data_IF_707090668094
#
_entry.id   IF_707090668094
#
_cell.length_a   1.000
_cell.length_b   1.000
_cell.length_c   1.000
_cell.angle_alpha   90.00
_cell.angle_beta   90.00
_cell.angle_gamma   90.00
#
_symmetry.space_group_name_H-M   'P 1'
#
loop_
_entity.id
_entity.type
_entity.pdbx_description
1 polymer ?
#
# COMPACT_ATOMS: atom_id res chain seq x y z
N UNK A 1 -2.84 -1.30 20.59
CA UNK A 1 -1.13 -0.94 20.69
C UNK A 1 -1.43 -0.90 18.88
N UNK A 2 -1.60 -2.29 18.40
CA UNK A 2 -1.79 -1.93 17.00
C UNK A 2 -2.25 -0.99 16.30
N UNK A 3 -3.55 -0.27 16.57
CA UNK A 3 -4.09 0.60 15.86
C UNK A 3 -3.46 2.15 15.91
N UNK A 4 -2.24 2.28 16.51
CA UNK A 4 -1.27 3.37 16.67
C UNK A 4 -0.01 3.11 16.07
N UNK A 5 0.06 1.96 16.08
CA UNK A 5 1.17 1.70 14.67
C UNK A 5 0.87 1.36 13.13
N UNK A 6 -0.70 1.05 12.57
CA UNK A 6 -1.36 1.44 11.90
C UNK A 6 -1.38 2.91 11.35
N UNK A 7 -1.57 3.88 12.35
CA UNK A 7 -1.89 5.16 12.14
C UNK A 7 -0.26 6.03 12.01
N UNK A 8 0.90 5.32 12.29
CA UNK A 8 1.93 5.35 12.18
C UNK A 8 1.92 5.29 10.81
N UNK A 9 2.03 3.80 10.29
CA UNK A 9 2.06 3.31 8.78
C UNK A 9 1.39 4.19 7.70
N UNK A 10 0.11 4.22 8.42
CA UNK A 10 -0.53 5.76 7.37
C UNK A 10 -0.20 6.68 6.83
N UNK A 11 0.67 7.52 8.05
CA UNK A 11 1.02 8.70 7.96
C UNK A 11 2.40 8.65 6.88
N UNK A 12 2.84 7.55 6.86
CA UNK A 12 4.05 7.27 5.73
C UNK A 12 3.41 7.68 4.36
N UNK A 13 2.03 6.79 4.00
CA UNK A 13 1.87 7.40 2.41
C UNK A 13 1.57 8.60 2.17
N UNK A 14 2.03 8.96 0.88
CA UNK A 14 2.09 10.60 -0.01
C UNK A 14 0.75 10.68 0.75
N UNK A 15 0.70 13.00 0.73
CA UNK A 15 -0.72 12.87 1.56
C UNK A 15 -1.78 13.00 0.83
N UNK A 16 -1.31 13.25 -0.87
CA UNK A 16 -2.38 13.00 -1.74
C UNK A 16 -3.22 11.88 -2.03
N UNK A 17 -2.21 10.77 -2.47
CA UNK A 17 -2.80 9.60 -1.80
C UNK A 17 -3.56 8.83 -0.67
N UNK A 18 -3.24 9.24 0.84
CA UNK A 18 -4.03 9.14 1.92
C UNK A 18 -5.43 9.89 1.45
N UNK A 19 -5.25 11.05 0.78
CA UNK A 19 -6.56 11.80 1.13
C UNK A 19 -7.53 10.84 -0.15
N UNK A 20 -6.81 10.95 -1.48
CA UNK A 20 -7.46 9.87 -2.57
C UNK A 20 -8.45 8.69 -1.68
N UNK A 21 -7.32 8.33 -0.47
CA UNK A 21 -8.04 6.81 -0.47
C UNK A 21 -9.05 7.23 0.89
N UNK A 22 -9.16 8.35 1.37
CA UNK A 22 -9.98 8.71 2.63
C UNK A 22 -11.37 9.31 1.62
N UNK A 23 -11.16 9.90 0.53
CA UNK A 23 -12.37 10.51 -0.36
C UNK A 23 -12.94 9.05 -1.13
N UNK A 24 -12.35 7.88 -1.29
CA UNK A 24 -12.77 6.74 -1.54
C UNK A 24 -13.76 5.82 -0.78
N UNK A 25 -12.95 6.29 0.87
CA UNK A 25 -14.07 5.87 1.96
C UNK A 25 -15.09 6.46 2.26
N UNK A 26 -14.50 7.55 2.47
CA UNK A 26 -16.14 8.40 2.58
C UNK A 26 -17.34 8.08 1.30
N UNK A 27 -17.12 7.79 0.15
CA UNK A 27 -17.80 7.44 -0.81
C UNK A 27 -17.85 5.94 -0.86
N UNK A 28 -17.41 5.01 -0.25
CA UNK A 28 -17.59 3.62 -0.17
C UNK A 28 -17.60 3.03 -1.41
N UNK A 29 -16.28 3.10 -1.74
CA UNK A 29 -15.62 2.37 -2.78
C UNK A 29 -14.34 2.34 -3.16
N UNK A 30 -13.61 2.17 -2.12
CA UNK A 30 -12.15 1.48 -1.57
C UNK A 30 -12.13 0.65 -2.24
N UNK A 31 -11.38 -0.04 -3.26
CA UNK A 31 -11.02 -1.37 -3.71
C UNK A 31 -10.11 -2.23 -2.92
N UNK A 32 -10.50 -2.57 -1.56
CA UNK A 32 -9.75 -3.06 -1.03
C UNK A 32 -9.52 -4.62 -1.27
N UNK A 33 -9.74 -5.17 -1.89
CA UNK A 33 -9.57 -6.74 -2.53
C UNK A 33 -8.03 -6.04 -3.76
N UNK A 34 -8.08 -5.30 -4.41
CA UNK A 34 -7.21 -4.73 -4.78
C UNK A 34 -5.78 -4.37 -3.82
N UNK A 35 -5.97 -3.64 -3.05
CA UNK A 35 -5.34 -3.43 -2.05
C UNK A 35 -4.27 -4.92 -1.90
N UNK A 36 -5.47 -5.92 -0.93
CA UNK A 36 -4.88 -7.28 -0.65
C UNK A 36 -3.98 -7.49 -1.06
N UNK A 37 -4.79 -7.92 -2.62
CA UNK A 37 -3.84 -8.45 -3.64
C UNK A 37 -2.26 -7.96 -3.51
N UNK A 38 -2.18 -6.49 -3.90
CA UNK A 38 -0.98 -5.98 -3.76
C UNK A 38 0.30 -6.22 -2.64
N UNK A 39 -0.76 -6.55 -1.09
CA UNK A 39 -0.34 -7.37 -0.22
C UNK A 39 0.63 -8.23 -0.28
N UNK A 40 -0.55 -9.18 -0.68
CA UNK A 40 -0.10 -10.97 -0.64
C UNK A 40 0.84 -11.02 -1.89
N UNK A 41 1.36 -10.24 -2.85
CA UNK A 41 2.15 -10.47 -3.77
C UNK A 41 3.57 -9.71 -2.97
N UNK A 42 3.58 -8.53 -2.10
CA UNK A 42 4.46 -7.99 -1.88
C UNK A 42 5.28 -8.48 -0.76
N UNK A 43 4.33 -8.76 0.75
CA UNK A 43 4.79 -9.48 1.87
C UNK A 43 5.43 -10.75 1.81
N UNK A 44 4.93 -11.45 1.13
CA UNK A 44 5.66 -13.12 0.34
C UNK A 44 7.19 -12.63 -0.04
N UNK A 45 7.38 -11.73 -0.95
CA UNK A 45 7.96 -11.50 -1.34
C UNK A 45 9.56 -10.98 -1.22
N UNK A 46 9.14 -9.88 -0.19
CA UNK A 46 10.11 -9.24 0.84
C UNK A 46 10.63 -9.94 1.39
N UNK A 47 9.73 -10.92 2.40
CA UNK A 47 10.19 -11.62 3.57
C UNK A 47 11.33 -12.67 2.87
N UNK A 48 11.36 -13.58 2.08
CA UNK A 48 11.79 -14.29 0.98
C UNK A 48 13.33 -13.74 0.97
N UNK A 49 13.33 -12.36 0.50
CA UNK A 49 14.22 -11.63 -0.43
C UNK A 49 14.50 -10.29 0.02
N UNK A 50 14.86 -10.18 1.50
CA UNK A 50 14.50 -9.11 1.66
C UNK A 50 15.69 -7.75 0.67
N UNK A 51 16.76 -7.97 0.50
CA UNK A 51 17.66 -7.33 -0.44
C UNK A 51 16.99 -6.85 -2.43
N UNK A 52 16.09 -8.06 -2.48
CA UNK A 52 15.67 -8.26 -4.00
C UNK A 52 15.10 -6.86 -4.41
N UNK A 53 14.98 -6.55 -5.41
CA UNK A 53 13.82 -5.80 -6.52
C UNK A 53 12.82 -6.17 -6.74
N UNK A 54 11.20 -5.99 -6.74
CA UNK A 54 10.61 -6.58 -6.76
C UNK A 54 10.03 -5.63 -8.29
N UNK A 55 9.72 -6.10 -10.11
CA UNK A 55 9.64 -5.16 -10.69
C UNK A 55 8.39 -5.64 -11.16
N UNK A 56 7.44 -4.79 -11.89
CA UNK A 56 6.32 -5.18 -12.00
C UNK A 56 5.68 -4.60 -13.31
N UNK A 57 5.48 -5.31 -14.46
CA UNK A 57 4.38 -4.27 -15.48
C UNK A 57 3.10 -3.52 -14.76
N UNK A 58 2.80 -2.52 -14.82
CA UNK A 58 1.34 -1.88 -14.33
C UNK A 58 1.03 -0.99 -15.15
N UNK A 59 0.53 -1.11 -16.39
CA UNK A 59 -0.69 0.03 -17.16
C UNK A 59 -1.33 0.82 -16.57
N UNK A 60 -1.76 0.66 -15.65
CA UNK A 60 -3.08 1.21 -15.10
C UNK A 60 -2.40 2.13 -13.76
N UNK A 61 -2.81 3.63 -14.14
CA UNK A 61 -1.88 5.22 -12.67
C UNK A 61 -2.97 4.49 -11.80
N UNK A 62 -4.19 4.19 -11.92
CA UNK A 62 -5.04 3.32 -10.55
C UNK A 62 -4.28 2.38 -9.64
N UNK A 63 -3.85 1.04 -10.39
CA UNK A 63 -3.30 0.67 -9.61
C UNK A 63 -1.64 1.11 -8.95
N UNK A 64 -0.61 1.82 -9.93
CA UNK A 64 0.20 1.82 -9.80
C UNK A 64 0.40 3.15 -8.17
N UNK A 65 -0.54 4.17 -8.63
CA UNK A 65 -1.07 4.34 -7.21
C UNK A 65 -1.55 3.95 -5.98
N UNK A 66 -1.87 2.67 -6.01
CA UNK A 66 -2.66 2.31 -4.52
C UNK A 66 -1.40 0.91 -4.41
N UNK A 67 -0.92 0.34 -5.06
CA UNK A 67 0.79 -0.01 -5.07
C UNK A 67 1.64 0.86 -4.42
N UNK A 68 1.65 2.01 -4.43
CA UNK A 68 2.04 3.03 -3.94
C UNK A 68 1.97 3.28 -2.85
N UNK A 69 1.01 3.56 -2.59
CA UNK A 69 0.14 3.41 -1.03
C UNK A 69 0.63 2.32 -0.30
N UNK A 70 0.29 0.84 -1.05
CA UNK A 70 1.12 -0.14 0.41
C UNK A 70 2.09 -0.42 0.49
N UNK A 71 3.23 0.21 -0.91
CA UNK A 71 4.92 0.33 -0.36
C UNK A 71 5.17 1.01 0.83
N UNK A 72 4.55 2.28 0.47
CA UNK A 72 4.67 3.36 1.70
C UNK A 72 4.06 2.87 3.26
N UNK A 73 3.05 2.48 2.74
CA UNK A 73 2.44 1.83 4.15
C UNK A 73 3.83 0.79 5.05
N UNK A 74 3.86 -0.15 3.71
CA UNK A 74 4.93 -1.25 4.32
C UNK A 74 6.03 -0.92 4.32
N UNK A 75 6.70 0.40 4.81
CA UNK A 75 7.97 1.07 4.60
C UNK A 75 8.82 0.67 3.58
N UNK A 76 8.38 0.58 2.14
CA UNK A 76 9.12 -0.09 0.83
C UNK A 76 9.34 1.25 -0.04
N UNK A 77 10.16 1.51 -0.59
CA UNK A 77 10.54 2.36 -1.64
C UNK A 77 9.65 2.02 -2.89
N UNK A 78 8.90 3.19 -3.50
CA UNK A 78 8.48 2.60 -4.82
C UNK A 78 8.60 3.05 -6.06
N UNK A 79 9.21 3.09 -6.83
CA UNK A 79 9.01 4.22 -8.12
C UNK A 79 8.86 3.38 -9.29
N UNK A 80 7.51 4.40 -9.79
CA UNK A 80 7.65 4.14 -11.79
C UNK A 80 7.97 4.88 -12.70
N UNK A 81 8.23 3.65 -13.16
CA UNK A 81 8.32 4.18 -14.85
C UNK A 81 8.86 3.62 -15.81
N UNK A 82 9.00 4.09 -16.95
CA UNK A 82 8.45 3.77 -18.75
C UNK A 82 9.63 3.24 -19.13
N UNK A 83 9.30 2.31 -19.87
CA UNK A 83 10.59 1.86 -20.86
C UNK A 83 9.98 0.60 -21.74
N UNK A 84 10.19 0.96 -22.89
CA UNK A 84 9.50 0.90 -24.22
C UNK A 84 8.10 0.56 -24.69
N UNK A 85 7.86 1.80 -24.05
CA UNK A 85 5.97 2.34 -23.75
C UNK A 85 5.22 1.45 -23.05
N UNK A 86 5.72 0.41 -22.07
CA UNK A 86 5.22 0.17 -21.11
C UNK A 86 5.30 1.00 -19.75
N UNK A 87 4.59 0.79 -18.97
CA UNK A 87 5.00 1.22 -17.48
C UNK A 87 5.12 0.39 -16.68
N UNK A 88 6.45 0.56 -15.88
CA UNK A 88 6.54 -0.35 -14.44
C UNK A 88 6.53 0.14 -13.26
N UNK A 89 6.56 -0.66 -12.42
CA UNK A 89 6.88 -0.12 -11.02
C UNK A 89 8.02 -0.77 -9.93
N UNK A 90 9.00 -0.63 -9.83
CA UNK A 90 10.02 -0.83 -9.11
C UNK A 90 9.96 -0.84 -7.26
N UNK A 91 9.98 -1.75 -6.62
CA UNK A 91 9.98 -1.64 -5.14
C UNK A 91 11.18 -2.31 -4.59
N UNK A 92 11.49 -1.60 -3.78
CA UNK A 92 12.94 -2.08 -3.22
C UNK A 92 12.38 -1.91 -1.47
N UNK A 93 13.27 -2.41 -0.73
CA UNK A 93 13.14 -2.48 0.67
C UNK A 93 14.42 -1.57 1.25
N UNK A 94 14.32 -0.53 2.05
CA UNK A 94 15.69 -0.06 2.48
C UNK A 94 16.50 -0.66 3.78
N UNK A 95 16.05 -1.55 4.02
CA UNK A 95 16.36 -1.68 5.34
C UNK A 95 17.02 -3.30 4.76
N UNK A 96 17.91 -4.05 5.88
CA UNK A 96 18.60 -5.60 5.54
C UNK A 96 17.61 -6.43 5.90
N UNK A 97 16.54 -5.98 6.53
CA UNK A 97 15.27 -7.01 7.01
C UNK A 97 14.03 -6.38 6.81
N UNK A 98 12.71 -7.25 5.96
CA UNK A 98 11.44 -6.90 5.79
C UNK A 98 10.87 -7.41 7.26
N UNK A 99 9.51 -6.46 7.57
CA UNK A 99 9.09 -6.61 8.85
C UNK A 99 8.09 -5.72 8.71
N UNK A 100 6.94 -7.01 8.32
CA UNK A 100 5.58 -6.01 7.82
C UNK A 100 4.82 -5.64 9.14
N UNK A 101 3.86 -4.33 9.13
CA UNK A 101 3.01 -4.00 10.11
C UNK A 101 2.24 -4.97 10.26
N UNK A 102 1.84 -4.98 12.02
CA UNK A 102 1.06 -6.52 12.12
C UNK A 102 -0.65 -5.79 11.76
N UNK A 103 -0.70 -4.60 11.47
CA UNK A 103 -2.31 -4.29 10.99
C UNK A 103 -1.78 -4.11 9.47
N UNK A 104 -2.27 -4.74 8.62
CA UNK A 104 -2.34 -4.31 6.71
C UNK A 104 -2.80 -3.23 6.51
N UNK A 105 -2.58 -2.63 5.13
CA UNK A 105 -3.45 -1.37 5.28
C UNK A 105 -4.40 -1.52 4.52
N UNK A 106 -5.38 -2.58 3.93
CA UNK A 106 -6.37 -3.52 3.96
C UNK A 106 -7.31 -3.80 5.12
N UNK A 107 -6.61 -4.20 6.60
CA UNK A 107 -7.34 -4.16 7.13
C UNK A 107 -7.58 -2.70 8.06
N UNK A 108 -6.51 -1.90 8.11
CA UNK A 108 -6.65 -0.39 8.59
C UNK A 108 -7.60 0.23 8.04
N UNK A 109 -7.85 0.29 6.69
CA UNK A 109 -8.66 0.89 5.67
C UNK A 109 -10.50 0.19 6.25
N UNK A 110 -10.19 -0.51 6.35
CA UNK A 110 -11.96 -1.61 6.84
C UNK A 110 -12.40 -1.16 7.96
N UNK A 111 -11.14 -0.94 8.73
CA UNK A 111 -11.45 -0.45 10.08
C UNK A 111 -11.67 0.77 10.22
N UNK A 112 -11.05 1.83 9.36
CA UNK A 112 -11.37 2.99 9.19
C UNK A 112 -12.89 2.92 8.96
N UNK A 113 -12.92 2.43 7.93
CA UNK A 113 -14.80 2.61 7.32
C UNK A 113 -16.04 1.84 8.45
N UNK A 114 -15.20 0.84 8.97
CA UNK A 114 -16.58 0.67 10.40
C UNK A 114 -16.31 1.80 11.71
N UNK A 115 -15.19 2.26 12.05
CA UNK A 115 -15.13 3.50 12.60
C UNK A 115 -16.84 4.81 12.19
N UNK A 116 -16.13 5.33 10.87
CA UNK A 116 -17.16 5.83 9.71
C UNK A 116 -19.04 5.84 10.59
N UNK A 117 -19.34 4.26 10.55
CA UNK A 117 -20.57 3.96 10.25
C UNK A 117 -20.98 4.17 12.18
N UNK A 118 -20.18 4.35 13.07
CA UNK A 118 -21.01 4.16 14.59
C UNK A 118 -20.78 6.17 14.80
N UNK A 119 -20.75 6.79 14.06
CA UNK A 119 -21.07 8.19 14.22
C UNK A 119 -22.23 8.77 13.55
N UNK A 120 -23.18 7.89 13.34
CA UNK A 120 -24.73 8.02 12.24
C UNK A 120 -25.41 7.39 13.15
#
# INVERSE_FOLDING_TARGET
MAKKEADTCFRRIDPNIRYTLKSMLKRRHVPLDRISCFEDDIIPFFKEHPDSVYLRDLNNGFDRMLLHAVCQYLNLISKSFTQDGERYIQVENRYITFVPPITLLSEYVKLLDGTMKNDL
#
